data_IF_634611164349
#
_entry.id   IF_634611164349
#
_cell.length_a   1.000
_cell.length_b   1.000
_cell.length_c   1.000
_cell.angle_alpha   90.00
_cell.angle_beta   90.00
_cell.angle_gamma   90.00
#
_symmetry.space_group_name_H-M   'P 1'
#
loop_
_entity.id
_entity.type
_entity.pdbx_description
1 polymer ?
#
# COMPACT_ATOMS: atom_id res chain seq x y z
N UNK A 1 8.96 -19.08 -7.19
CA UNK A 1 8.21 -19.14 -8.59
C UNK A 1 7.22 -18.60 -8.62
N UNK A 2 7.41 -17.43 -9.81
CA UNK A 2 6.03 -16.92 -9.99
C UNK A 2 5.23 -17.91 -11.25
N UNK A 3 3.92 -18.23 -10.97
CA UNK A 3 3.05 -19.50 -11.76
C UNK A 3 2.93 -18.63 -13.26
N UNK A 4 2.97 -19.55 -13.87
CA UNK A 4 1.98 -18.81 -15.66
C UNK A 4 0.86 -18.16 -15.43
N UNK A 5 -0.26 -19.23 -14.32
CA UNK A 5 -1.62 -18.34 -14.22
C UNK A 5 -1.36 -16.87 -14.14
N UNK A 6 -0.11 -16.18 -13.22
CA UNK A 6 -0.27 -15.29 -12.19
C UNK A 6 0.70 -14.27 -13.65
N UNK A 7 1.46 -14.66 -14.26
CA UNK A 7 1.93 -13.63 -15.28
C UNK A 7 0.71 -13.41 -16.59
N UNK A 8 0.18 -14.71 -17.02
CA UNK A 8 -1.07 -14.22 -18.03
C UNK A 8 -1.92 -13.66 -17.41
N UNK A 9 -2.49 -13.84 -15.97
CA UNK A 9 -3.65 -12.98 -15.55
C UNK A 9 -2.99 -11.20 -15.24
N UNK A 10 -1.64 -11.10 -15.26
CA UNK A 10 -0.82 -9.55 -15.14
C UNK A 10 -0.64 -9.12 -16.72
N UNK A 11 -0.33 -9.91 -17.03
CA UNK A 11 0.32 -9.63 -18.88
C UNK A 11 -0.55 -8.29 -19.10
N UNK A 12 -1.82 -7.90 -19.33
CA UNK A 12 -2.92 -7.85 -19.81
C UNK A 12 -2.84 -5.89 -19.04
N UNK A 13 -2.63 -6.24 -17.68
CA UNK A 13 -2.35 -4.69 -16.91
C UNK A 13 -1.23 -4.34 -16.64
N UNK A 14 0.24 -5.37 -16.89
CA UNK A 14 1.45 -4.29 -17.27
C UNK A 14 1.54 -3.64 -18.76
N UNK A 15 0.83 -4.07 -19.56
CA UNK A 15 0.51 -3.45 -21.14
C UNK A 15 -0.32 -1.74 -20.56
N UNK A 16 -1.34 -2.21 -20.01
CA UNK A 16 -2.30 -0.62 -19.75
C UNK A 16 -1.25 -0.01 -18.99
N UNK A 17 -0.35 -0.28 -17.96
CA UNK A 17 0.44 0.48 -17.37
C UNK A 17 1.79 1.07 -17.73
N UNK A 18 2.28 0.00 -18.72
CA UNK A 18 3.57 0.30 -19.71
C UNK A 18 2.60 1.49 -20.64
N UNK A 19 1.70 1.71 -21.43
CA UNK A 19 1.13 2.66 -21.72
C UNK A 19 0.79 3.82 -21.71
N UNK A 20 0.43 3.45 -20.09
CA UNK A 20 0.15 4.99 -19.42
C UNK A 20 2.12 5.77 -18.85
N UNK A 21 3.11 5.42 -18.91
CA UNK A 21 4.47 5.79 -18.26
C UNK A 21 4.49 7.02 -18.81
N UNK A 22 4.56 8.33 -18.46
CA UNK A 22 4.99 9.16 -18.59
C UNK A 22 3.61 9.94 -18.86
N UNK A 23 2.47 9.43 -18.68
CA UNK A 23 1.09 10.25 -18.72
C UNK A 23 0.75 11.29 -17.37
N UNK A 24 0.44 12.15 -17.51
CA UNK A 24 -0.51 12.55 -15.72
C UNK A 24 -1.68 12.14 -15.38
N UNK A 25 -2.47 11.94 -14.42
CA UNK A 25 -3.72 11.92 -13.75
C UNK A 25 -4.89 12.35 -14.76
N UNK A 26 -4.29 13.17 -14.85
CA UNK A 26 -5.31 14.63 -15.41
C UNK A 26 -5.41 13.22 -17.18
N UNK A 27 -4.41 13.51 -18.46
CA UNK A 27 -4.70 12.71 -19.07
C UNK A 27 -5.12 10.86 -18.79
N UNK A 28 -4.99 10.65 -17.98
CA UNK A 28 -5.60 9.41 -17.64
C UNK A 28 -7.33 9.39 -17.86
N UNK A 29 -7.64 10.42 -17.05
CA UNK A 29 -8.96 10.58 -16.47
C UNK A 29 -9.67 11.45 -18.25
N UNK A 30 -9.12 11.95 -18.93
CA UNK A 30 -9.76 12.34 -20.25
C UNK A 30 -9.20 10.78 -20.91
N UNK A 31 -8.86 10.10 -20.44
CA UNK A 31 -9.14 8.89 -21.44
C UNK A 31 -10.00 7.97 -21.10
N UNK A 32 -10.31 7.82 -19.83
CA UNK A 32 -11.38 7.24 -19.17
C UNK A 32 -12.81 7.93 -19.36
N UNK A 33 -12.92 9.08 -20.39
CA UNK A 33 -13.97 9.87 -20.07
C UNK A 33 -14.50 10.41 -18.64
N UNK A 34 -13.27 10.48 -17.92
CA UNK A 34 -13.87 10.56 -16.49
C UNK A 34 -14.01 11.84 -16.36
N UNK A 35 -15.45 12.96 -16.52
CA UNK A 35 -15.55 14.02 -16.21
C UNK A 35 -15.60 14.55 -14.78
N UNK A 36 -14.65 15.15 -14.31
CA UNK A 36 -14.81 15.00 -12.55
C UNK A 36 -14.92 16.88 -13.01
N UNK A 37 -15.46 17.70 -12.41
CA UNK A 37 -16.23 19.20 -12.08
C UNK A 37 -15.81 19.03 -10.57
N UNK A 38 -15.31 17.94 -9.52
CA UNK A 38 -15.69 18.48 -8.43
C UNK A 38 -13.58 18.26 -7.92
N UNK A 39 -13.08 18.89 -7.29
CA UNK A 39 -11.69 19.36 -6.53
C UNK A 39 -11.50 17.36 -5.83
N UNK A 40 -10.61 16.88 -6.53
CA UNK A 40 -10.24 15.41 -6.32
C UNK A 40 -9.89 15.62 -4.77
N UNK A 41 -10.53 14.28 -4.19
CA UNK A 41 -10.55 14.44 -2.96
C UNK A 41 -9.25 13.51 -2.44
N UNK A 42 -8.64 13.26 -1.50
CA UNK A 42 -7.75 12.86 -0.96
C UNK A 42 -7.72 11.34 -1.05
N UNK A 43 -6.78 10.55 -2.15
CA UNK A 43 -6.74 9.21 -2.73
C UNK A 43 -7.42 8.57 -4.17
N UNK A 44 -7.80 10.10 -4.31
CA UNK A 44 -8.74 10.32 -6.00
C UNK A 44 -7.80 9.39 -6.96
N UNK A 45 -6.46 9.87 -7.17
CA UNK A 45 -5.76 9.07 -7.91
C UNK A 45 -4.87 7.86 -8.25
N UNK A 46 -5.50 7.46 -6.72
CA UNK A 46 -5.48 5.87 -6.72
C UNK A 46 -6.94 5.15 -7.36
N UNK A 47 -8.09 5.79 -6.94
CA UNK A 47 -9.43 5.53 -7.61
C UNK A 47 -8.92 5.82 -9.40
N UNK A 48 -8.53 6.42 -10.01
CA UNK A 48 -8.30 6.55 -11.42
C UNK A 48 -7.38 5.40 -11.66
N UNK A 49 -5.82 4.89 -11.14
CA UNK A 49 -5.24 3.80 -11.36
C UNK A 49 -6.50 2.51 -11.55
N UNK A 50 -6.88 2.46 -10.33
CA UNK A 50 -7.83 1.12 -9.67
C UNK A 50 -8.53 1.05 -11.50
N UNK A 51 -9.40 2.11 -11.74
CA UNK A 51 -10.67 2.48 -12.66
C UNK A 51 -9.43 2.61 -14.40
N UNK A 52 -8.23 2.79 -14.11
CA UNK A 52 -7.39 1.76 -15.17
C UNK A 52 -7.12 0.64 -15.77
N UNK A 53 -7.07 -0.15 -14.42
CA UNK A 53 -6.89 -1.21 -14.30
C UNK A 53 -7.98 -2.29 -14.88
N UNK A 54 -9.18 -1.46 -14.61
CA UNK A 54 -10.65 -2.28 -14.72
C UNK A 54 -10.68 -3.02 -13.37
N UNK A 55 -9.93 -2.22 -12.27
CA UNK A 55 -10.14 -3.54 -10.77
C UNK A 55 -11.56 -2.57 -10.21
N UNK A 56 -12.84 -3.27 -9.91
CA UNK A 56 -13.72 -2.91 -8.90
C UNK A 56 -13.28 -2.53 -7.73
N UNK A 57 -13.38 -1.37 -7.63
CA UNK A 57 -13.68 -0.45 -6.17
C UNK A 57 -14.49 -1.54 -5.31
N UNK A 58 -13.78 -2.50 -4.54
CA UNK A 58 -14.87 -3.38 -3.63
C UNK A 58 -13.96 -2.96 -2.34
N UNK A 59 -15.20 -3.21 -0.93
CA UNK A 59 -15.10 -3.31 0.31
C UNK A 59 -14.41 -4.35 0.72
N UNK A 60 -14.57 -5.54 -0.29
CA UNK A 60 -13.99 -6.95 0.43
C UNK A 60 -12.69 -6.94 0.81
N UNK A 61 -12.70 -7.95 1.57
CA UNK A 61 -11.43 -8.77 2.79
C UNK A 61 -10.33 -9.13 1.33
N UNK A 62 -10.75 -9.58 0.53
CA UNK A 62 -10.51 -10.32 -0.69
C UNK A 62 -9.03 -9.74 -0.82
N UNK A 63 -8.16 -9.63 -1.86
CA UNK A 63 -7.07 -9.58 -3.28
C UNK A 63 -7.91 -8.61 -3.90
N UNK A 64 -7.14 -7.65 -4.37
CA UNK A 64 -7.95 -7.18 -5.64
C UNK A 64 -7.86 -7.59 -6.91
N UNK A 65 -7.11 -8.56 -7.38
CA UNK A 65 -7.16 -9.52 -8.03
C UNK A 65 -7.19 -10.62 -7.77
N UNK A 66 -8.30 -11.69 -7.15
CA UNK A 66 -8.56 -12.53 -6.02
C UNK A 66 -8.22 -14.01 -6.75
N UNK A 67 -8.31 -13.92 -8.36
CA UNK A 67 -8.10 -15.25 -8.94
C UNK A 67 -6.60 -16.05 -8.98
N UNK A 68 -5.67 -14.72 -8.57
CA UNK A 68 -4.12 -15.16 -8.12
C UNK A 68 -3.86 -14.32 -6.58
N UNK A 69 -4.88 -14.01 -5.73
CA UNK A 69 -4.38 -13.55 -4.57
C UNK A 69 -3.48 -12.29 -4.44
N UNK A 70 -3.61 -11.33 -5.99
CA UNK A 70 -2.94 -9.94 -5.96
C UNK A 70 -3.68 -8.99 -5.60
N UNK A 71 -2.70 -8.52 -4.66
CA UNK A 71 -2.76 -6.56 -4.37
C UNK A 71 -2.59 -5.97 -4.99
N UNK A 72 -2.87 -4.63 -4.97
CA UNK A 72 -2.59 -3.90 -5.76
C UNK A 72 -2.50 -2.24 -5.15
N UNK A 73 -1.38 -1.70 -5.25
CA UNK A 73 -0.79 -1.06 -4.56
C UNK A 73 -0.47 -0.02 -5.30
N UNK A 74 -0.94 1.42 -4.86
CA UNK A 74 -0.52 2.75 -5.38
C UNK A 74 0.78 3.63 -4.42
N UNK A 75 2.53 3.51 -4.59
CA UNK A 75 3.72 3.97 -4.42
C UNK A 75 3.59 5.57 -4.89
N UNK A 76 3.44 6.50 -4.43
CA UNK A 76 3.54 8.01 -4.57
C UNK A 76 5.03 7.96 -4.23
N UNK A 77 5.62 8.80 -4.88
CA UNK A 77 7.39 8.81 -4.95
C UNK A 77 7.46 10.47 -4.64
N UNK A 78 8.57 10.88 -4.50
CA UNK A 78 9.14 12.40 -4.10
C UNK A 78 10.86 12.49 -4.74
N UNK A 79 10.81 13.40 -5.63
CA UNK A 79 12.28 13.68 -5.86
C UNK A 79 12.50 14.87 -4.43
N UNK A 80 13.65 14.90 -3.68
CA UNK A 80 14.24 15.67 -2.81
C UNK A 80 14.89 16.65 -3.59
N UNK A 81 15.15 17.84 -2.88
CA UNK A 81 16.01 19.05 -3.68
C UNK A 81 17.44 18.45 -3.79
N UNK A 82 17.84 17.39 -3.61
CA UNK A 82 19.61 16.92 -3.51
C UNK A 82 19.09 15.62 -4.97
N UNK A 83 17.91 15.56 -5.60
CA UNK A 83 17.86 14.36 -6.96
C UNK A 83 17.42 13.32 -6.14
N UNK A 84 17.28 12.95 -4.92
CA UNK A 84 17.10 11.39 -4.32
C UNK A 84 15.63 11.37 -4.38
N UNK A 85 15.44 10.41 -5.05
CA UNK A 85 14.35 9.58 -5.30
C UNK A 85 13.15 8.60 -4.36
N UNK A 86 12.57 9.12 -2.99
CA UNK A 86 12.19 8.44 -1.85
C UNK A 86 10.59 8.02 -1.71
N UNK A 87 10.00 7.24 -1.62
CA UNK A 87 8.52 6.82 -1.14
C UNK A 87 8.27 8.30 -0.67
N UNK A 88 6.55 9.13 -1.27
CA UNK A 88 6.14 10.28 -0.05
C UNK A 88 6.45 9.73 1.42
N UNK A 89 5.43 8.76 1.74
CA UNK A 89 4.71 8.01 2.80
C UNK A 89 4.59 7.00 2.49
N UNK A 90 4.10 6.13 3.84
CA UNK A 90 4.08 4.49 4.08
C UNK A 90 2.80 4.28 3.41
N UNK A 91 2.79 3.43 2.80
CA UNK A 91 1.67 2.45 1.96
C UNK A 91 0.61 1.61 2.84
N UNK A 92 -0.56 2.39 3.30
CA UNK A 92 -1.67 1.44 3.97
C UNK A 92 -1.83 0.27 2.90
N UNK A 93 -1.66 -1.07 3.96
CA UNK A 93 -2.00 -2.72 3.57
C UNK A 93 -3.72 -2.58 3.83
N UNK A 94 -4.25 -2.79 5.22
CA UNK A 94 -5.26 -3.17 5.39
C UNK A 94 -5.70 -2.24 7.27
N UNK A 95 -6.78 -2.75 7.57
CA UNK A 95 -7.19 -2.04 8.60
C UNK A 95 -6.99 -3.43 9.05
N UNK A 96 -6.40 -2.79 11.12
CA UNK A 96 -6.11 -3.81 11.83
C UNK A 96 -7.64 -4.59 12.36
N UNK A 97 -8.21 -5.44 12.68
CA UNK A 97 -8.97 -6.08 13.62
C UNK A 97 -8.27 -6.46 14.82
N UNK A 98 -8.16 -5.94 15.78
CA UNK A 98 -7.21 -6.39 16.79
C UNK A 98 -7.88 -7.65 16.97
N UNK A 99 -9.07 -8.16 17.73
CA UNK A 99 -9.93 -9.15 17.57
C UNK A 99 -9.82 -10.46 17.43
N UNK A 100 -9.48 -10.12 15.59
CA UNK A 100 -8.83 -11.20 14.76
C UNK A 100 -7.72 -11.54 15.09
N UNK A 101 -6.65 -10.44 14.49
CA UNK A 101 -4.88 -10.18 14.69
C UNK A 101 -4.55 -11.20 15.86
N UNK A 102 -5.03 -10.77 17.08
CA UNK A 102 -5.16 -11.66 18.43
C UNK A 102 -5.35 -13.56 18.33
N UNK A 103 -6.14 -13.74 17.50
CA UNK A 103 -6.32 -15.40 17.43
C UNK A 103 -6.21 -15.79 15.94
N UNK A 104 -5.27 -15.15 14.97
CA UNK A 104 -4.65 -15.46 14.06
C UNK A 104 -2.96 -16.21 14.15
N UNK A 105 -2.46 -16.79 13.23
CA UNK A 105 -1.10 -17.28 13.18
C UNK A 105 -0.46 -16.67 12.25
N UNK A 106 0.64 -16.29 12.17
CA UNK A 106 1.25 -15.70 10.48
C UNK A 106 1.07 -16.83 9.47
N UNK A 107 0.72 -17.93 9.20
CA UNK A 107 0.38 -18.80 8.58
C UNK A 107 -0.88 -18.50 7.93
N UNK A 108 -1.76 -18.32 8.98
CA UNK A 108 -3.41 -18.31 8.86
C UNK A 108 -3.68 -16.15 8.76
N UNK A 109 -2.46 -15.67 8.96
CA UNK A 109 -2.58 -14.16 8.90
C UNK A 109 -3.49 -13.12 7.42
N UNK A 110 -3.97 -12.30 7.59
CA UNK A 110 -4.77 -12.06 6.63
C UNK A 110 -4.11 -11.08 5.68
N UNK A 111 -2.90 -10.11 6.54
CA UNK A 111 -2.26 -9.55 6.18
C UNK A 111 -1.05 -10.67 5.04
N UNK A 112 -0.55 -11.56 5.69
CA UNK A 112 0.36 -12.24 4.98
C UNK A 112 -0.23 -12.38 3.33
N UNK A 113 -1.68 -13.08 3.29
CA UNK A 113 -2.23 -12.62 1.95
C UNK A 113 -1.99 -11.38 1.24
N UNK A 114 -2.02 -10.53 1.71
CA UNK A 114 -2.00 -9.58 0.95
C UNK A 114 -1.01 -8.70 1.12
N UNK A 115 0.25 -9.19 1.71
CA UNK A 115 1.53 -8.86 1.06
C UNK A 115 2.39 -9.88 -0.07
N UNK A 116 1.66 -11.05 0.12
CA UNK A 116 2.50 -12.17 -0.69
C UNK A 116 2.72 -12.21 -2.33
N UNK A 117 1.79 -11.24 -2.79
CA UNK A 117 1.81 -10.17 -4.31
C UNK A 117 1.73 -9.79 -4.16
N UNK A 118 2.13 -8.45 -4.73
CA UNK A 118 1.66 -7.13 -5.18
C UNK A 118 2.25 -6.53 -6.04
N UNK A 119 0.69 -5.93 -6.84
CA UNK A 119 1.53 -5.10 -8.24
C UNK A 119 1.59 -3.86 -7.28
N UNK A 120 2.55 -2.89 -8.25
CA UNK A 120 2.50 -1.92 -7.49
C UNK A 120 2.32 -1.14 -8.37
N UNK A 121 1.88 0.01 -8.94
CA UNK A 121 1.81 0.90 -9.54
C UNK A 121 2.65 2.35 -9.28
N UNK A 122 3.35 2.89 -9.67
CA UNK A 122 4.13 3.93 -8.76
C UNK A 122 4.09 5.45 -9.70
N UNK A 123 4.01 6.84 -9.01
CA UNK A 123 3.63 8.12 -9.87
C UNK A 123 4.49 9.22 -8.81
N UNK A 124 4.96 10.30 -9.63
CA UNK A 124 5.65 11.20 -8.81
C UNK A 124 4.53 12.06 -8.13
N UNK A 125 4.55 12.31 -7.07
CA UNK A 125 3.82 12.77 -6.55
C UNK A 125 3.96 14.66 -6.10
N UNK A 126 5.17 14.90 -5.78
CA UNK A 126 6.43 16.01 -5.36
C UNK A 126 7.63 15.82 -5.88
N UNK A 127 7.97 16.69 -6.04
CA UNK A 127 9.51 17.40 -7.15
C UNK A 127 10.12 18.36 -6.36
N UNK A 128 11.61 18.67 -6.23
CA UNK A 128 11.94 19.37 -6.00
C UNK A 128 11.50 20.26 -4.31
N UNK A 129 11.04 19.26 -3.82
CA UNK A 129 10.61 20.06 -2.60
C UNK A 129 8.69 20.34 -2.42
N UNK A 130 8.39 20.29 -3.78
CA UNK A 130 7.00 21.23 -4.33
C UNK A 130 6.04 19.98 -4.13
N UNK A 131 4.99 19.83 -3.66
CA UNK A 131 3.69 19.24 -3.52
C UNK A 131 3.21 19.60 -5.08
N UNK A 132 2.94 18.39 -6.24
CA UNK A 132 2.28 18.20 -7.25
C UNK A 132 0.78 18.65 -7.02
N UNK A 133 -0.16 18.90 -7.87
CA UNK A 133 -1.30 19.09 -7.95
C UNK A 133 -1.88 17.25 -7.93
N UNK A 134 -2.55 16.49 -7.53
CA UNK A 134 -2.82 15.00 -8.37
C UNK A 134 -3.50 14.96 -9.43
N UNK A 135 -4.01 15.98 -10.26
CA UNK A 135 -3.71 15.88 -11.78
C UNK A 135 -3.04 15.98 -12.39
N UNK A 136 -1.33 16.54 -11.76
CA UNK A 136 -0.08 16.39 -12.54
C UNK A 136 0.70 15.17 -12.05
N UNK A 137 0.00 14.22 -11.30
CA UNK A 137 1.18 13.11 -10.59
C UNK A 137 1.33 12.53 -11.88
N UNK A 138 2.17 11.96 -12.54
CA UNK A 138 3.06 11.42 -13.85
C UNK A 138 3.06 9.78 -13.23
N UNK A 139 2.58 8.61 -13.77
CA UNK A 139 2.79 7.72 -14.01
C UNK A 139 4.33 7.38 -14.00
N UNK A 140 5.19 6.87 -13.39
CA UNK A 140 6.91 6.85 -13.42
C UNK A 140 6.87 5.12 -14.20
N UNK A 141 6.43 4.13 -13.29
CA UNK A 141 6.86 3.05 -13.26
C UNK A 141 5.56 1.86 -12.76
N UNK A 142 5.88 0.52 -12.94
CA UNK A 142 4.76 -0.45 -12.08
C UNK A 142 5.83 -1.66 -11.51
N UNK A 143 5.82 -2.19 -10.46
CA UNK A 143 6.48 -3.51 -10.36
C UNK A 143 5.67 -4.48 -9.58
N UNK A 144 5.96 -5.77 -10.18
CA UNK A 144 5.22 -7.60 -9.18
C UNK A 144 6.12 -7.76 -8.23
N UNK A 145 6.06 -7.13 -6.96
CA UNK A 145 6.28 -7.60 -5.91
C UNK A 145 6.01 -9.25 -5.26
N UNK A 146 7.25 -10.14 -4.91
CA UNK A 146 6.84 -11.09 -4.35
C UNK A 146 7.92 -11.29 -3.01
N UNK A 147 7.43 -11.09 -1.76
CA UNK A 147 8.62 -11.34 -0.42
C UNK A 147 9.55 -12.37 -1.31
N UNK A 148 11.17 -12.70 -1.13
CA UNK A 148 11.71 -13.43 -0.81
C UNK A 148 11.83 -14.27 0.81
N UNK A 149 12.31 -15.06 1.29
CA UNK A 149 12.21 -15.60 2.54
C UNK A 149 12.64 -14.72 3.71
N UNK A 150 13.97 -13.97 3.48
CA UNK A 150 14.17 -13.34 4.03
C UNK A 150 13.15 -11.99 4.25
N UNK A 151 12.32 -11.52 3.75
CA UNK A 151 11.56 -9.98 3.07
C UNK A 151 10.24 -10.94 4.52
N UNK A 152 10.18 -12.15 4.17
CA UNK A 152 8.85 -12.99 4.95
C UNK A 152 9.70 -13.04 6.49
N UNK A 153 10.61 -13.28 6.70
CA UNK A 153 10.88 -13.56 7.79
C UNK A 153 10.69 -12.05 8.80
N UNK A 154 11.14 -11.11 8.22
CA UNK A 154 11.10 -9.94 8.73
C UNK A 154 9.65 -9.22 8.61
N UNK A 155 8.61 -9.71 7.82
CA UNK A 155 7.19 -8.94 7.68
C UNK A 155 6.61 -10.04 9.10
N UNK A 156 7.18 -11.40 9.05
CA UNK A 156 6.55 -12.32 10.09
C UNK A 156 7.02 -11.69 11.65
N UNK A 157 8.40 -11.48 11.79
CA UNK A 157 8.29 -11.01 12.90
C UNK A 157 7.91 -9.38 13.98
N UNK A 158 8.09 -8.46 11.83
CA UNK A 158 7.10 -7.22 12.59
C UNK A 158 5.33 -7.47 12.93
N UNK A 159 5.21 -8.71 12.30
CA UNK A 159 3.64 -8.72 12.38
C UNK A 159 3.51 -9.53 13.88
N UNK A 160 4.29 -10.69 14.64
CA UNK A 160 3.90 -10.98 15.88
C UNK A 160 4.34 -10.08 16.47
N UNK A 161 5.55 -9.05 16.37
CA UNK A 161 5.67 -8.02 17.95
C UNK A 161 4.32 -7.37 18.11
N UNK A 162 3.46 -6.87 16.76
CA UNK A 162 2.25 -6.18 16.81
C UNK A 162 1.42 -6.99 17.62
N UNK A 163 1.08 -8.14 16.70
CA UNK A 163 -0.04 -8.99 17.70
C UNK A 163 0.32 -9.22 19.03
N UNK A 164 1.43 -9.61 19.73
CA UNK A 164 1.74 -9.32 21.07
C UNK A 164 1.06 -8.90 21.83
N UNK A 165 1.52 -7.29 21.41
CA UNK A 165 0.80 -6.06 21.71
C UNK A 165 -0.31 -6.03 22.03
N UNK A 166 -1.31 -6.49 20.83
CA UNK A 166 -2.96 -6.27 20.72
C UNK A 166 -2.77 -7.60 21.84
N UNK A 167 -2.56 -9.35 22.01
CA UNK A 167 -2.83 -10.02 22.77
C UNK A 167 -2.44 -9.64 24.45
N UNK A 168 -1.30 -9.14 24.60
CA UNK A 168 -1.40 -9.09 25.85
C UNK A 168 -2.66 -7.22 26.43
N UNK A 169 -3.24 -6.70 25.48
CA UNK A 169 -4.26 -5.38 25.86
C UNK A 169 -3.74 -4.14 25.79
N UNK A 170 -2.57 -4.12 24.69
CA UNK A 170 -1.49 -2.75 24.66
C UNK A 170 -1.69 -2.54 23.26
N UNK A 171 -3.00 -2.32 22.75
CA UNK A 171 -3.11 -2.36 21.43
C UNK A 171 -3.02 -0.79 21.47
N UNK A 172 -3.48 0.23 22.16
CA UNK A 172 -3.34 1.76 22.30
C UNK A 172 -2.23 2.11 22.36
N UNK A 173 -1.08 1.42 22.63
CA UNK A 173 0.53 1.59 22.94
C UNK A 173 1.23 0.87 21.75
N UNK A 174 0.20 0.42 20.92
CA UNK A 174 1.09 0.49 18.87
C UNK A 174 1.73 1.75 18.62
N UNK A 175 2.71 1.69 17.93
CA UNK A 175 3.98 2.97 17.71
C UNK A 175 3.83 2.40 16.18
N UNK A 176 4.00 4.15 15.59
CA UNK A 176 5.01 3.89 13.68
C UNK A 176 6.43 3.61 14.30
N UNK A 177 6.81 3.67 15.24
CA UNK A 177 8.39 3.03 15.74
C UNK A 177 8.27 1.54 15.39
N UNK A 178 7.18 1.10 15.64
CA UNK A 178 7.66 -0.63 15.72
C UNK A 178 8.11 -1.12 14.65
N UNK A 179 8.38 -2.77 14.10
CA UNK A 179 8.85 -3.45 13.28
C UNK A 179 9.55 -2.50 12.26
N UNK A 180 10.08 -3.44 11.20
CA UNK A 180 11.34 -3.06 10.66
C UNK A 180 10.41 -2.39 9.19
N UNK A 181 10.21 -3.48 8.34
CA UNK A 181 8.89 -3.36 7.31
C UNK A 181 7.26 -2.61 7.21
N UNK A 182 7.08 -3.28 8.67
CA UNK A 182 5.24 -2.93 8.89
C UNK A 182 5.51 -2.03 10.08
N UNK A 183 4.63 -0.96 9.85
CA UNK A 183 4.40 -0.25 11.76
C UNK A 183 2.57 -0.15 11.54
N UNK A 184 1.79 -0.57 12.91
CA UNK A 184 0.71 -0.07 12.90
C UNK A 184 0.33 1.51 12.90
N UNK A 185 -0.19 2.09 12.04
CA UNK A 185 -0.18 3.74 11.81
C UNK A 185 -1.50 3.80 12.01
N UNK A 186 -2.02 4.90 12.94
CA UNK A 186 -3.68 5.20 13.05
C UNK A 186 -4.46 5.92 11.47
N UNK A 187 -5.37 5.36 11.67
CA UNK A 187 -5.98 5.74 10.37
C UNK A 187 -7.76 5.36 10.98
N UNK A 188 -8.21 6.40 11.64
CA UNK A 188 -8.82 6.80 12.14
C UNK A 188 -9.90 8.25 11.47
N UNK A 189 -11.06 8.57 11.58
CA UNK A 189 -11.59 9.84 11.15
C UNK A 189 -10.61 11.15 12.23
N UNK A 190 -10.60 10.57 13.26
CA UNK A 190 -10.14 11.72 14.56
C UNK A 190 -9.59 10.35 15.16
N UNK A 191 -9.34 11.27 16.72
CA UNK A 191 -8.77 10.09 18.18
C UNK A 191 -9.95 10.28 18.41
N UNK A 192 -11.37 10.11 18.57
CA UNK A 192 -12.31 9.25 19.22
C UNK A 192 -12.27 7.99 18.46
N UNK A 193 -12.40 7.99 16.84
CA UNK A 193 -12.58 6.71 16.31
C UNK A 193 -11.49 5.36 16.80
N UNK A 194 -12.55 4.91 17.99
CA UNK A 194 -11.58 3.76 18.15
C UNK A 194 -12.72 2.10 17.31
N UNK A 195 -11.78 1.31 17.74
CA UNK A 195 -12.65 -0.48 18.05
C UNK A 195 -12.41 -1.28 18.71
N UNK A 196 -12.85 -2.32 19.06
CA UNK A 196 -12.94 -3.62 20.19
C UNK A 196 -11.24 -3.64 20.00
N UNK A 197 -10.59 -4.30 20.81
CA UNK A 197 -9.11 -5.02 21.76
C UNK A 197 -9.41 -5.77 22.45
N UNK A 198 -8.52 -6.90 22.39
CA UNK A 198 -8.34 -7.82 23.53
C UNK A 198 -7.93 -6.90 24.51
N UNK A 199 -8.27 -7.07 26.08
CA UNK A 199 -8.08 -6.21 27.16
C UNK A 199 -7.00 -7.08 27.74
N UNK A 200 -6.03 -8.55 27.39
CA UNK A 200 -5.36 -9.08 27.99
C UNK A 200 -5.58 -10.15 28.76
N UNK A 201 -6.67 -10.22 29.23
CA UNK A 201 -8.05 -10.56 30.29
C UNK A 201 -9.30 -11.74 29.80
N UNK A 202 -9.15 -11.54 29.16
CA UNK A 202 -10.43 -12.55 28.25
C UNK A 202 -11.45 -11.79 28.07
N UNK A 203 -11.48 -10.10 28.55
CA UNK A 203 -12.70 -9.46 27.81
C UNK A 203 -12.08 -8.12 26.82
N UNK A 204 -12.06 -6.79 26.69
CA UNK A 204 -12.62 -5.84 25.30
C UNK A 204 -12.30 -4.66 26.04
N UNK A 205 -11.11 -3.86 25.32
CA UNK A 205 -10.94 -2.59 25.33
C UNK A 205 -11.56 -1.63 24.15
N UNK A 206 -11.48 -0.26 24.48
CA UNK A 206 -11.69 0.52 23.23
C UNK A 206 -10.39 1.27 23.00
N UNK A 207 -9.85 0.67 21.48
CA UNK A 207 -8.35 0.94 21.30
C UNK A 207 -8.43 1.97 19.55
N UNK A 208 -7.25 2.87 19.57
CA UNK A 208 -7.84 3.74 18.57
C UNK A 208 -7.88 2.60 17.06
N UNK A 209 -8.32 3.01 16.25
CA UNK A 209 -8.01 2.38 14.89
C UNK A 209 -7.33 2.75 14.16
N UNK A 210 -6.32 1.24 13.86
CA UNK A 210 -4.82 1.34 13.33
C UNK A 210 -5.15 0.49 12.10
N UNK A 211 -3.98 1.06 11.18
CA UNK A 211 -4.51 -0.22 9.67
C UNK A 211 -2.70 -0.62 9.90
N UNK A 212 -2.45 -1.99 9.31
CA UNK A 212 -1.21 -1.87 8.83
C UNK A 212 -0.51 -1.32 7.68
N UNK A 213 0.82 -0.56 7.55
CA UNK A 213 1.42 -0.09 6.71
C UNK A 213 2.39 -0.65 6.34
N UNK A 214 3.16 -0.52 4.79
CA UNK A 214 4.56 -1.21 4.61
C UNK A 214 5.12 0.45 5.06
N UNK A 215 6.39 0.00 5.80
CA UNK A 215 7.33 1.29 6.29
C UNK A 215 7.89 1.68 5.24
N UNK A 216 8.57 3.12 5.28
CA UNK A 216 8.94 4.25 4.03
C UNK A 216 10.51 3.18 3.83
N UNK A 217 10.71 2.91 5.00
CA UNK A 217 12.29 1.69 4.72
C UNK A 217 12.54 0.83 4.12
N UNK A 218 10.88 -0.30 3.88
CA UNK A 218 10.90 -1.32 2.84
C UNK A 218 10.50 -0.59 1.12
N UNK A 219 9.78 0.39 1.36
CA UNK A 219 9.67 0.51 -0.37
C UNK A 219 10.89 1.67 -0.44
N UNK A 220 11.27 2.16 -0.01
CA UNK A 220 12.74 2.71 -0.48
C UNK A 220 13.85 2.02 -0.81
N UNK A 221 13.90 0.72 0.01
CA UNK A 221 15.39 -0.39 -0.07
C UNK A 221 14.57 -1.47 -0.99
N UNK A 222 13.76 -2.16 -0.63
CA UNK A 222 12.90 -2.97 -1.28
C UNK A 222 12.08 -2.99 -2.69
N UNK A 223 11.48 -1.63 -3.22
CA UNK A 223 10.61 -1.71 -4.36
C UNK A 223 11.69 -0.55 -5.37
N UNK A 224 11.74 0.75 -4.63
CA UNK A 224 12.35 1.69 -5.62
C UNK A 224 13.59 1.34 -6.25
N UNK A 225 14.54 0.71 -5.72
CA UNK A 225 16.01 0.34 -6.76
C UNK A 225 15.91 -0.58 -7.80
N UNK A 226 14.12 -1.49 -7.72
CA UNK A 226 13.97 -1.83 -9.13
C UNK A 226 13.37 -1.77 -10.00
N UNK A 227 12.73 -0.14 -9.42
CA UNK A 227 12.42 0.66 -10.54
C UNK A 227 12.93 0.87 -11.88
N UNK A 228 12.57 1.46 -12.98
CA UNK A 228 13.07 2.45 -14.02
C UNK A 228 12.82 3.59 -14.08
N UNK A 229 13.62 4.68 -13.25
CA UNK A 229 13.49 5.78 -12.55
C UNK A 229 14.39 6.74 -14.17
N UNK A 230 14.18 6.18 -15.13
CA UNK A 230 14.86 7.13 -16.20
C UNK A 230 14.14 8.52 -16.54
N UNK A 231 12.49 7.84 -16.29
CA UNK A 231 11.74 9.45 -17.12
C UNK A 231 11.51 10.23 -16.19
N UNK A 232 12.33 10.20 -15.16
CA UNK A 232 12.43 11.34 -14.16
C UNK A 232 13.74 11.78 -13.19
N UNK A 233 14.72 11.15 -13.94
CA UNK A 233 15.95 11.67 -13.58
C UNK A 233 16.53 12.58 -15.07
N UNK A 234 16.06 13.13 -15.95
CA UNK A 234 16.39 13.52 -17.10
C UNK A 234 15.70 14.76 -17.50
N UNK A 235 14.60 15.41 -16.27
CA UNK A 235 14.04 16.63 -16.38
C UNK A 235 14.53 17.40 -15.42
#
# INVERSE_FOLDING_TARGET
>A
MISSKVIETLTPLFAIIKNAKGKTIAQIKNQLFINDKCKMKKGASGLIIENLLGIENNNRDEADIPQIGCEVKILPLQINKNGEVKAKEPTAIQMINYCEVAKETWETAKLRSKINLTFWVVYLAKENGKAKKQDDYVIVDYFLGHPNNIQNAIFKSDWEEIQEYIIRGDADKLSCSMGTYLEPKTKGTNNKDKTDAPDGKGGTIRARRRAFYYKKNFTNTQIIPKLDLSSIKNG
#
